data_IF_896315141544
#
_entry.id   IF_896315141544
#
_cell.length_a   1.000
_cell.length_b   1.000
_cell.length_c   1.000
_cell.angle_alpha   90.00
_cell.angle_beta   90.00
_cell.angle_gamma   90.00
#
_symmetry.space_group_name_H-M   'P 1'
#
loop_
_entity.id
_entity.type
_entity.pdbx_description
1 polymer ?
#
# COMPACT_ATOMS: atom_id res chain seq x y z
N UNK A 1 -39.41 28.26 -0.96
CA UNK A 1 -38.34 27.05 -1.31
C UNK A 1 -40.15 25.37 -0.88
N UNK A 2 -40.12 24.50 -1.51
CA UNK A 2 -40.85 23.32 -1.03
C UNK A 2 -39.99 21.99 -1.05
N UNK A 3 -40.12 21.79 0.63
CA UNK A 3 -39.16 20.38 1.21
C UNK A 3 -39.83 19.27 0.22
N UNK A 4 -38.96 17.96 -0.04
CA UNK A 4 -39.44 16.96 -0.87
C UNK A 4 -40.55 16.32 0.05
N UNK A 5 -40.26 16.22 1.31
CA UNK A 5 -41.22 16.12 2.31
C UNK A 5 -42.98 16.59 1.88
N UNK A 6 -42.95 17.34 1.50
CA UNK A 6 -44.19 18.17 1.43
C UNK A 6 -45.21 18.13 0.47
N UNK A 7 -43.72 17.56 -1.00
CA UNK A 7 -44.35 17.69 -2.41
C UNK A 7 -44.79 15.92 -2.44
N UNK A 8 -44.01 15.19 -1.46
CA UNK A 8 -44.49 13.91 -1.35
C UNK A 8 -45.59 13.68 -0.40
N UNK A 9 -45.92 14.13 0.78
CA UNK A 9 -47.19 14.23 1.61
C UNK A 9 -48.13 14.45 0.63
N UNK A 10 -48.37 15.86 -0.34
CA UNK A 10 -49.32 16.15 -1.27
C UNK A 10 -49.61 15.22 -2.07
N UNK A 11 -48.56 14.90 -3.17
CA UNK A 11 -48.64 13.89 -3.55
C UNK A 11 -49.45 12.74 -2.66
N UNK A 12 -49.41 12.00 -1.84
CA UNK A 12 -49.80 10.68 -1.66
C UNK A 12 -51.30 10.89 -1.00
N UNK A 13 -51.33 12.51 -0.48
CA UNK A 13 -52.80 13.10 -0.39
C UNK A 13 -53.84 13.08 -2.21
N UNK A 14 -53.36 13.42 -2.74
CA UNK A 14 -53.89 13.46 -4.45
C UNK A 14 -53.96 12.16 -4.46
N UNK A 15 -53.51 10.93 -4.33
CA UNK A 15 -53.38 9.69 -5.07
C UNK A 15 -54.19 8.90 -3.87
N UNK A 16 -54.23 9.49 -2.93
CA UNK A 16 -55.53 8.73 -1.70
C UNK A 16 -56.79 9.45 -2.25
N UNK A 17 -57.28 10.43 -2.41
CA UNK A 17 -58.31 11.24 -2.52
C UNK A 17 -58.72 10.72 -4.07
N UNK A 18 -57.75 10.24 -5.56
CA UNK A 18 -57.68 9.52 -6.36
C UNK A 18 -58.77 8.14 -6.35
N UNK A 19 -57.70 7.41 -5.40
CA UNK A 19 -58.51 6.04 -4.93
C UNK A 19 -59.92 6.28 -4.63
N UNK A 20 -60.01 6.88 -3.56
CA UNK A 20 -61.30 6.98 -2.96
C UNK A 20 -62.74 7.45 -3.99
N UNK A 21 -62.21 8.35 -4.61
CA UNK A 21 -63.10 8.67 -6.27
C UNK A 21 -63.29 7.77 -7.01
N UNK A 22 -62.66 7.37 -7.29
CA UNK A 22 -62.59 6.00 -8.54
C UNK A 22 -63.44 5.32 -7.72
N UNK A 23 -63.35 4.57 -6.89
CA UNK A 23 -63.83 3.49 -5.64
C UNK A 23 -65.11 3.53 -5.55
N UNK A 24 -65.22 5.35 -5.31
CA UNK A 24 -66.98 5.85 -5.37
C UNK A 24 -67.64 5.97 -6.69
N UNK A 25 -67.00 6.03 -7.64
CA UNK A 25 -67.40 5.73 -9.23
C UNK A 25 -67.39 4.40 -9.47
N UNK A 26 -66.42 3.67 -9.17
CA UNK A 26 -66.97 2.06 -9.32
C UNK A 26 -68.42 1.77 -8.93
N UNK A 27 -68.54 2.17 -7.94
CA UNK A 27 -70.01 1.38 -6.76
C UNK A 27 -70.98 2.13 -7.57
N UNK A 28 -70.92 3.66 -7.81
CA UNK A 28 -72.26 4.03 -8.76
C UNK A 28 -72.77 3.35 -10.12
N UNK A 29 -71.29 3.54 -10.94
CA UNK A 29 -71.39 2.35 -11.97
C UNK A 29 -72.01 0.91 -11.67
N UNK A 30 -71.65 0.13 -10.86
CA UNK A 30 -72.61 -1.12 -10.58
C UNK A 30 -73.81 -1.17 -10.26
N UNK A 31 -74.48 -0.04 -9.29
CA UNK A 31 -75.52 0.16 -8.78
C UNK A 31 -76.45 0.47 -10.31
N UNK A 32 -76.24 0.69 -11.13
CA UNK A 32 -77.15 0.81 -12.40
C UNK A 32 -77.55 -0.47 -13.02
N UNK A 33 -78.95 -0.30 -12.79
CA UNK A 33 -79.09 -2.19 -13.35
C UNK A 33 -79.45 -1.82 -14.95
N UNK A 34 -79.43 -2.52 -15.74
CA UNK A 34 -80.08 -2.55 -17.20
C UNK A 34 -79.19 -1.74 -18.39
N UNK A 35 -77.59 -1.68 -18.13
CA UNK A 35 -77.08 -1.23 -19.54
C UNK A 35 -75.66 -1.69 -19.07
N UNK A 36 -75.40 -2.65 -18.17
CA UNK A 36 -74.09 -3.16 -17.91
C UNK A 36 -72.95 -3.51 -18.58
N UNK A 37 -73.33 -4.06 -20.45
CA UNK A 37 -72.66 -3.67 -21.33
C UNK A 37 -71.64 -2.68 -21.68
N UNK A 38 -72.84 -1.58 -21.69
CA UNK A 38 -72.18 0.29 -22.07
C UNK A 38 -71.01 0.63 -20.92
N UNK A 39 -71.74 0.06 -19.68
CA UNK A 39 -70.91 0.46 -18.85
C UNK A 39 -69.73 -0.42 -18.04
N UNK A 40 -69.16 -1.34 -19.47
CA UNK A 40 -68.14 -2.22 -18.92
C UNK A 40 -66.95 -1.62 -19.20
N UNK A 41 -66.55 -0.89 -20.04
CA UNK A 41 -65.73 0.01 -20.85
C UNK A 41 -65.32 0.88 -19.70
N UNK A 42 -66.42 1.87 -19.14
CA UNK A 42 -66.25 3.13 -18.22
C UNK A 42 -65.67 2.06 -16.60
N UNK A 43 -66.35 1.21 -16.49
CA UNK A 43 -65.79 0.40 -15.07
C UNK A 43 -64.28 -0.06 -15.19
N UNK A 44 -63.90 -0.61 -16.97
CA UNK A 44 -62.57 -0.73 -17.30
C UNK A 44 -61.81 0.94 -16.53
N UNK A 45 -62.00 1.24 -17.53
CA UNK A 45 -61.22 2.72 -17.21
C UNK A 45 -60.60 3.51 -16.07
N UNK A 46 -61.69 3.07 -15.23
CA UNK A 46 -61.55 3.53 -13.49
C UNK A 46 -60.97 2.55 -13.06
N UNK A 47 -60.85 1.33 -13.34
CA UNK A 47 -60.18 0.31 -13.11
C UNK A 47 -58.34 0.38 -13.17
N UNK A 48 -58.51 0.81 -14.37
CA UNK A 48 -56.88 0.99 -14.88
C UNK A 48 -56.60 2.57 -14.07
N UNK A 49 -57.11 3.32 -13.93
CA UNK A 49 -56.92 4.67 -12.70
C UNK A 49 -56.47 3.70 -11.55
N UNK A 50 -57.66 3.69 -11.16
CA UNK A 50 -57.44 3.04 -9.20
C UNK A 50 -55.76 1.91 -9.10
N UNK A 51 -55.63 1.48 -10.61
CA UNK A 51 -54.38 0.80 -11.08
C UNK A 51 -52.66 1.67 -10.99
N UNK A 52 -53.46 3.10 -11.88
CA UNK A 52 -52.01 3.94 -11.68
C UNK A 52 -52.08 4.79 -10.57
N UNK A 53 -53.25 5.38 -9.96
CA UNK A 53 -53.02 5.73 -8.48
C UNK A 53 -51.93 4.54 -7.34
N UNK A 54 -52.18 3.36 -7.36
CA UNK A 54 -51.37 2.16 -6.68
C UNK A 54 -50.14 2.07 -7.26
N UNK A 55 -49.89 2.60 -8.05
CA UNK A 55 -48.45 2.49 -8.69
C UNK A 55 -47.51 3.94 -8.55
N UNK A 56 -48.46 4.42 -8.22
CA UNK A 56 -48.01 5.95 -8.13
C UNK A 56 -47.71 5.76 -6.72
N UNK A 57 -48.57 5.46 -5.80
CA UNK A 57 -48.06 4.94 -4.33
C UNK A 57 -47.45 4.31 -3.65
N UNK A 58 -46.69 3.58 -4.98
CA UNK A 58 -45.15 3.15 -4.51
C UNK A 58 -43.86 3.61 -5.01
N UNK A 59 -43.69 4.02 -6.25
CA UNK A 59 -42.99 5.35 -6.68
C UNK A 59 -42.62 6.69 -6.19
N UNK A 60 -43.66 6.90 -5.52
CA UNK A 60 -43.81 8.45 -4.90
C UNK A 60 -42.67 8.61 -3.23
N UNK A 61 -42.71 7.78 -2.87
CA UNK A 61 -41.80 7.22 -1.47
C UNK A 61 -40.64 7.52 -2.07
N UNK A 62 -39.82 6.41 -3.51
CA UNK A 62 -38.66 6.56 -3.57
C UNK A 62 -38.30 7.91 -4.70
N UNK A 63 -39.02 8.77 -5.29
CA UNK A 63 -38.86 9.72 -5.81
C UNK A 63 -38.31 10.32 -4.29
N UNK A 64 -38.92 10.61 -3.53
CA UNK A 64 -38.79 11.50 -2.25
C UNK A 64 -37.59 11.42 -1.96
N UNK A 65 -37.01 10.26 -1.80
CA UNK A 65 -35.79 10.01 -1.13
C UNK A 65 -34.26 10.53 -1.55
N UNK A 66 -34.53 11.02 -3.16
CA UNK A 66 -33.27 11.11 -3.87
C UNK A 66 -33.34 12.84 -3.89
N UNK A 67 -31.88 12.97 -3.70
CA UNK A 67 -31.27 14.26 -3.83
C UNK A 67 -31.44 15.68 -4.77
N UNK A 68 -32.03 14.99 -5.72
CA UNK A 68 -32.23 15.69 -7.30
C UNK A 68 -33.49 16.19 -7.02
N UNK A 69 -34.15 16.17 -6.02
CA UNK A 69 -35.68 16.26 -6.26
C UNK A 69 -36.26 18.07 -6.80
N UNK A 70 -34.67 18.98 -6.45
CA UNK A 70 -35.69 20.60 -6.50
C UNK A 70 -36.32 20.83 -7.93
N UNK A 71 -36.14 20.42 -8.59
CA UNK A 71 -36.77 20.59 -10.49
C UNK A 71 -38.08 19.74 -10.60
N UNK A 72 -37.82 18.26 -10.50
CA UNK A 72 -38.65 17.24 -10.80
C UNK A 72 -39.56 17.57 -9.93
N UNK A 73 -39.44 17.64 -8.48
CA UNK A 73 -40.72 17.82 -6.78
C UNK A 73 -41.23 18.80 -8.19
N UNK A 74 -41.27 20.07 -8.64
CA UNK A 74 -41.84 21.26 -9.09
C UNK A 74 -43.17 21.08 -10.43
N UNK A 75 -42.41 20.07 -11.22
CA UNK A 75 -42.98 19.46 -12.31
C UNK A 75 -44.14 18.07 -12.37
N UNK A 76 -43.43 17.42 -11.05
CA UNK A 76 -44.54 16.29 -10.55
C UNK A 76 -45.61 17.01 -9.76
N UNK A 77 -44.96 18.38 -8.96
CA UNK A 77 -46.38 18.69 -8.14
C UNK A 77 -46.98 19.81 -8.90
N UNK A 78 -46.75 20.30 -9.94
CA UNK A 78 -47.73 21.05 -10.64
C UNK A 78 -48.76 19.90 -11.58
N UNK A 79 -48.15 19.02 -11.97
CA UNK A 79 -49.20 17.64 -12.40
C UNK A 79 -50.40 17.26 -11.04
N UNK A 80 -49.39 17.38 -10.35
CA UNK A 80 -50.33 16.56 -8.69
C UNK A 80 -51.37 17.75 -8.31
N UNK A 81 -50.95 19.10 -8.59
CA UNK A 81 -52.10 20.19 -8.20
C UNK A 81 -53.21 20.28 -9.36
N UNK A 82 -52.92 19.83 -10.44
CA UNK A 82 -53.67 19.78 -11.70
C UNK A 82 -54.69 18.54 -11.86
N UNK A 83 -53.93 17.32 -11.38
CA UNK A 83 -54.54 15.98 -10.83
C UNK A 83 -55.91 16.56 -9.87
N UNK A 84 -55.34 17.22 -8.54
CA UNK A 84 -56.23 17.42 -7.38
C UNK A 84 -56.95 17.73 -7.78
N UNK A 85 -57.23 19.29 -8.56
CA UNK A 85 -58.28 20.09 -9.47
C UNK A 85 -59.17 19.06 -9.88
N UNK A 86 -59.19 18.45 -11.09
CA UNK A 86 -59.84 17.43 -11.26
C UNK A 86 -60.41 16.20 -10.75
N UNK A 87 -59.82 15.76 -9.77
CA UNK A 87 -60.33 14.82 -9.23
C UNK A 87 -61.14 15.64 -7.81
N UNK A 88 -61.15 16.67 -7.54
CA UNK A 88 -62.20 17.80 -6.62
C UNK A 88 -63.65 17.80 -7.60
N UNK A 89 -63.09 18.08 -9.09
CA UNK A 89 -64.23 18.70 -9.84
C UNK A 89 -65.08 17.11 -9.96
N UNK A 90 -64.28 15.93 -10.06
CA UNK A 90 -64.90 14.76 -10.26
C UNK A 90 -65.61 14.14 -9.17
N UNK A 91 -65.35 14.21 -7.68
CA UNK A 91 -65.79 13.98 -6.46
C UNK A 91 -67.11 14.77 -6.83
N UNK A 92 -66.78 15.98 -6.63
CA UNK A 92 -68.07 17.25 -6.79
C UNK A 92 -68.93 16.37 -7.85
N UNK A 93 -69.09 16.06 -8.94
CA UNK A 93 -69.80 15.33 -9.88
C UNK A 93 -70.40 13.98 -9.38
N UNK A 94 -69.54 13.59 -9.00
CA UNK A 94 -70.14 11.99 -8.25
C UNK A 94 -70.97 11.98 -6.99
N UNK A 95 -70.67 13.31 -5.66
CA UNK A 95 -71.48 13.52 -5.06
C UNK A 95 -72.83 14.43 -5.53
N UNK A 96 -72.87 15.22 -6.52
CA UNK A 96 -73.90 15.38 -7.15
C UNK A 96 -74.87 14.35 -7.78
N UNK A 97 -74.42 13.54 -8.29
CA UNK A 97 -75.26 12.39 -9.02
C UNK A 97 -75.42 11.29 -8.04
N UNK A 98 -75.12 11.15 -6.60
CA UNK A 98 -75.43 10.31 -5.58
C UNK A 98 -76.71 11.50 -4.79
N UNK A 99 -77.09 12.22 -4.67
CA UNK A 99 -77.84 13.06 -4.14
C UNK A 99 -77.60 13.50 -2.54
N UNK A 100 -77.94 14.44 -1.64
CA UNK A 100 -77.99 14.34 -0.36
C UNK A 100 -77.24 13.53 0.21
N UNK A 101 -76.47 13.53 1.02
CA UNK A 101 -76.15 12.12 1.86
C UNK A 101 -75.80 12.68 3.11
N UNK A 102 -76.79 11.97 4.13
CA UNK A 102 -76.51 12.51 5.28
C UNK A 102 -75.40 11.52 6.54
N UNK A 103 -74.33 12.25 6.87
CA UNK A 103 -73.11 11.84 7.27
C UNK A 103 -74.14 10.93 9.01
N UNK A 104 -73.91 9.16 8.47
CA UNK A 104 -73.66 8.28 9.09
C UNK A 104 -74.29 7.10 9.01
N UNK A 105 -74.51 7.05 7.37
CA UNK A 105 -75.15 5.47 7.33
C UNK A 105 -74.51 5.36 5.53
N UNK A 106 -73.47 4.41 5.73
CA UNK A 106 -72.76 3.87 4.58
C UNK A 106 -73.44 3.27 3.71
N UNK A 107 -74.39 2.06 4.41
CA UNK A 107 -74.74 0.75 4.42
C UNK A 107 -76.13 0.18 3.94
N UNK A 108 -76.80 1.39 5.00
CA UNK A 108 -78.28 0.65 5.14
C UNK A 108 -79.26 1.67 3.67
N UNK A 109 -78.73 2.59 2.91
CA UNK A 109 -79.58 2.80 1.97
C UNK A 109 -79.86 3.46 0.87
N UNK A 110 -78.41 2.58 0.10
CA UNK A 110 -78.59 2.49 -1.22
C UNK A 110 -79.81 1.44 -2.29
N UNK A 111 -80.31 1.15 -1.21
CA UNK A 111 -82.12 0.32 -1.81
C UNK A 111 -83.11 1.39 -2.41
N UNK A 112 -83.44 2.54 -1.82
CA UNK A 112 -84.05 2.88 -1.94
C UNK A 112 -83.65 4.55 -3.20
N UNK A 113 -82.38 4.44 -3.37
CA UNK A 113 -81.84 5.58 -3.99
C UNK A 113 -82.18 4.68 -5.92
N UNK A 114 -82.21 3.94 -5.82
CA UNK A 114 -82.09 2.84 -6.93
C UNK A 114 -83.64 3.06 -7.85
N UNK A 115 -83.97 3.35 -6.91
CA UNK A 115 -85.63 3.54 -7.63
C UNK A 115 -85.95 5.05 -8.51
N UNK A 116 -85.30 6.02 -8.06
CA UNK A 116 -85.64 7.46 -8.77
C UNK A 116 -84.92 7.90 -9.58
N UNK A 117 -83.56 7.03 -9.79
CA UNK A 117 -82.51 7.59 -11.01
C UNK A 117 -82.52 6.82 -12.23
N UNK A 118 -83.53 5.79 -12.56
CA UNK A 118 -84.02 6.10 -13.73
C UNK A 118 -84.15 7.43 -14.98
N UNK A 119 -82.81 7.72 -15.14
CA UNK A 119 -82.55 8.57 -16.64
C UNK A 119 -83.00 9.81 -16.37
N UNK A 120 -82.16 10.99 -16.71
CA UNK A 120 -81.55 10.65 -17.86
C UNK A 120 -79.60 11.22 -16.84
N UNK A 121 -79.31 10.46 -17.20
CA UNK A 121 -77.15 10.11 -17.56
C UNK A 121 -77.59 11.04 -18.56
N UNK A 122 -77.07 12.42 -18.82
CA UNK A 122 -77.29 13.02 -19.69
C UNK A 122 -75.61 12.56 -20.06
N UNK A 123 -75.50 11.80 -21.68
CA UNK A 123 -74.44 11.50 -22.29
C UNK A 123 -73.20 12.42 -21.83
N UNK A 124 -73.34 13.75 -21.56
CA UNK A 124 -72.03 14.67 -21.65
C UNK A 124 -71.70 14.51 -20.37
N UNK A 125 -72.37 14.25 -18.91
CA UNK A 125 -71.78 14.00 -18.09
C UNK A 125 -71.14 13.08 -17.40
N UNK A 126 -71.10 11.68 -18.25
CA UNK A 126 -70.28 10.43 -18.20
C UNK A 126 -69.12 11.24 -19.22
N UNK A 127 -69.58 11.43 -20.38
CA UNK A 127 -68.27 11.88 -21.09
C UNK A 127 -67.22 13.11 -20.42
N UNK A 128 -67.68 14.28 -19.55
CA UNK A 128 -66.87 14.84 -19.16
C UNK A 128 -66.36 13.98 -17.65
N UNK A 129 -66.78 13.00 -17.22
CA UNK A 129 -66.17 12.07 -16.47
C UNK A 129 -64.97 11.36 -17.00
N UNK A 130 -65.11 10.51 -18.40
CA UNK A 130 -64.14 10.15 -19.13
C UNK A 130 -63.06 11.24 -19.21
N UNK A 131 -63.52 12.19 -19.76
CA UNK A 131 -62.49 12.87 -20.54
C UNK A 131 -61.25 13.67 -19.14
N UNK A 132 -61.83 13.66 -18.10
CA UNK A 132 -61.44 14.11 -16.90
C UNK A 132 -60.13 13.32 -17.07
N UNK A 133 -60.51 11.76 -16.64
CA UNK A 133 -60.06 10.97 -16.30
C UNK A 133 -59.22 10.55 -17.09
N UNK A 134 -59.23 10.62 -18.85
CA UNK A 134 -57.90 10.77 -19.51
C UNK A 134 -57.51 11.70 -19.81
N UNK A 135 -57.50 12.67 -18.91
CA UNK A 135 -56.60 14.45 -19.18
C UNK A 135 -55.64 13.47 -17.68
N UNK A 136 -56.04 13.05 -16.90
CA UNK A 136 -55.37 13.03 -15.46
C UNK A 136 -54.54 11.77 -16.01
N UNK A 137 -54.83 10.73 -16.83
CA UNK A 137 -53.81 9.33 -16.84
C UNK A 137 -52.70 10.12 -17.66
N UNK A 138 -53.13 10.94 -18.41
CA UNK A 138 -52.25 11.38 -19.96
C UNK A 138 -50.90 12.20 -18.83
N UNK A 139 -51.38 13.02 -18.44
CA UNK A 139 -50.54 13.58 -17.58
C UNK A 139 -49.80 13.43 -15.94
N UNK A 140 -50.32 12.26 -15.47
CA UNK A 140 -49.56 11.43 -14.74
C UNK A 140 -48.46 10.60 -15.20
N UNK A 141 -49.21 9.83 -16.25
CA UNK A 141 -48.15 8.94 -16.69
C UNK A 141 -46.87 10.00 -17.86
N UNK A 142 -47.22 10.91 -18.40
CA UNK A 142 -46.17 11.55 -18.79
C UNK A 142 -44.96 12.22 -17.68
N UNK A 143 -45.50 12.60 -16.68
CA UNK A 143 -44.85 13.28 -15.65
C UNK A 143 -44.07 12.28 -14.87
N UNK A 144 -44.71 10.98 -14.71
CA UNK A 144 -44.42 9.71 -14.33
C UNK A 144 -42.67 9.20 -15.44
N UNK A 145 -43.49 9.22 -16.88
CA UNK A 145 -42.26 8.87 -17.87
C UNK A 145 -40.66 9.82 -17.95
N UNK A 146 -41.15 10.98 -17.50
CA UNK A 146 -39.87 11.81 -17.61
C UNK A 146 -39.46 11.93 -16.52
N UNK A 147 -40.20 11.62 -14.96
CA UNK A 147 -39.06 11.28 -14.01
C UNK A 147 -37.97 10.30 -14.05
N UNK A 148 -38.94 9.00 -14.32
CA UNK A 148 -38.22 7.96 -15.16
C UNK A 148 -36.93 8.08 -15.51
N UNK A 149 -37.24 8.88 -17.22
CA UNK A 149 -35.95 9.11 -18.26
C UNK A 149 -34.66 9.62 -17.43
N UNK A 150 -34.94 10.74 -16.51
CA UNK A 150 -34.31 11.13 -15.88
C UNK A 150 -33.10 10.68 -14.84
N UNK A 151 -34.19 9.85 -13.54
CA UNK A 151 -33.26 9.12 -13.19
C UNK A 151 -32.54 7.88 -13.45
N UNK A 152 -33.19 7.46 -15.25
CA UNK A 152 -31.51 6.38 -15.89
C UNK A 152 -30.66 7.45 -16.03
N UNK A 153 -30.62 8.97 -16.38
CA UNK A 153 -29.62 9.55 -16.80
C UNK A 153 -28.81 9.96 -15.85
N UNK A 154 -29.01 9.97 -14.79
CA UNK A 154 -28.82 10.55 -13.56
C UNK A 154 -27.78 9.31 -12.89
N UNK A 155 -28.68 7.96 -12.81
CA UNK A 155 -27.77 6.78 -12.87
C UNK A 155 -26.66 6.84 -13.48
N UNK A 156 -26.81 7.13 -15.15
CA UNK A 156 -25.84 6.81 -15.84
C UNK A 156 -24.94 7.33 -16.14
N UNK A 157 -24.64 9.21 -15.44
CA UNK A 157 -24.12 9.69 -15.39
C UNK A 157 -23.00 9.43 -14.16
N UNK A 158 -24.20 8.59 -12.97
CA UNK A 158 -23.47 8.25 -11.62
C UNK A 158 -22.61 6.92 -11.96
N UNK A 159 -22.82 6.16 -13.04
CA UNK A 159 -21.85 4.60 -13.36
C UNK A 159 -20.58 5.29 -14.01
N UNK A 160 -20.84 6.27 -14.97
CA UNK A 160 -19.92 7.17 -15.52
C UNK A 160 -18.52 7.40 -14.98
N UNK A 161 -19.13 8.46 -13.80
CA UNK A 161 -18.04 8.73 -12.75
C UNK A 161 -17.21 7.24 -12.05
N UNK A 162 -17.94 6.32 -11.79
CA UNK A 162 -17.63 5.23 -10.93
C UNK A 162 -16.63 4.37 -11.99
N UNK A 163 -16.91 4.61 -13.08
CA UNK A 163 -16.14 3.84 -14.38
C UNK A 163 -14.62 4.27 -14.31
N UNK A 164 -14.92 6.19 -14.14
CA UNK A 164 -13.63 6.60 -14.49
C UNK A 164 -12.64 6.38 -13.48
N UNK A 165 -13.21 6.18 -12.31
CA UNK A 165 -12.71 6.13 -10.81
C UNK A 165 -11.99 4.84 -10.97
N UNK A 166 -12.58 3.83 -11.66
CA UNK A 166 -12.08 2.13 -11.88
C UNK A 166 -11.00 2.50 -12.22
N UNK A 167 -10.77 3.49 -13.10
CA UNK A 167 -9.91 3.47 -14.62
C UNK A 167 -8.90 3.97 -13.80
N UNK A 168 -8.70 4.74 -13.49
CA UNK A 168 -8.17 5.90 -12.30
C UNK A 168 -7.38 4.44 -11.47
N UNK A 169 -7.98 3.95 -10.32
CA UNK A 169 -7.57 2.80 -9.91
C UNK A 169 -6.72 1.67 -10.63
N UNK A 170 -7.32 1.58 -11.54
CA UNK A 170 -6.38 0.16 -12.29
C UNK A 170 -4.83 0.57 -12.80
N UNK A 171 -5.11 1.93 -13.72
CA UNK A 171 -3.47 2.98 -13.46
C UNK A 171 -2.83 3.09 -12.47
N UNK A 172 -3.16 3.39 -11.10
CA UNK A 172 -2.36 3.52 -10.25
C UNK A 172 -2.23 2.15 -9.56
N UNK A 173 -2.77 0.95 -9.74
CA UNK A 173 -2.48 -0.45 -9.40
C UNK A 173 -1.72 -0.87 -10.34
N UNK A 174 -1.28 -0.36 -11.91
CA UNK A 174 -0.24 -1.15 -12.94
C UNK A 174 0.96 -0.22 -12.41
N UNK A 175 1.00 1.04 -12.04
CA UNK A 175 2.53 1.57 -11.28
C UNK A 175 3.05 1.02 -10.05
N UNK A 176 2.05 0.90 -9.37
CA UNK A 176 2.49 0.13 -7.95
C UNK A 176 2.88 -0.90 -8.32
N UNK A 177 2.46 -1.96 -9.02
CA UNK A 177 3.23 -3.37 -9.43
C UNK A 177 4.43 -2.97 -10.13
N UNK A 178 4.71 -2.34 -11.03
CA UNK A 178 5.86 -2.09 -11.90
C UNK A 178 6.74 -1.56 -10.79
N UNK A 179 6.60 -0.72 -9.82
CA UNK A 179 7.48 -0.37 -8.96
C UNK A 179 8.08 -1.41 -7.67
N UNK A 180 7.12 -2.15 -7.81
CA UNK A 180 7.26 -3.36 -7.12
C UNK A 180 8.14 -4.17 -7.25
N UNK A 181 7.67 -4.52 -8.81
CA UNK A 181 9.15 -5.22 -9.62
C UNK A 181 10.24 -4.69 -9.63
N UNK A 182 10.47 -3.22 -9.86
CA UNK A 182 11.50 -2.64 -10.03
C UNK A 182 12.21 -2.55 -8.62
N UNK A 183 11.68 -2.46 -7.13
CA UNK A 183 12.18 -2.93 -6.03
C UNK A 183 12.63 -4.08 -5.73
N UNK A 184 11.72 -5.52 -6.42
CA UNK A 184 12.20 -6.70 -6.31
C UNK A 184 13.76 -6.83 -6.84
N UNK A 185 13.36 -6.61 -8.16
CA UNK A 185 15.00 -6.43 -8.75
C UNK A 185 16.44 -6.13 -8.13
N UNK A 186 15.95 -4.57 -7.21
CA UNK A 186 17.03 -4.53 -6.60
C UNK A 186 17.41 -5.12 -5.32
N UNK A 187 16.47 -5.75 -4.87
CA UNK A 187 16.39 -6.55 -3.45
C UNK A 187 17.54 -7.53 -3.93
N UNK A 188 17.20 -8.48 -5.09
CA UNK A 188 17.71 -9.74 -5.52
C UNK A 188 19.25 -8.88 -5.69
N UNK A 189 19.35 -7.88 -6.56
CA UNK A 189 20.75 -7.47 -7.16
C UNK A 189 21.68 -7.40 -5.72
N UNK A 190 21.37 -6.52 -4.60
CA UNK A 190 21.88 -6.46 -3.63
C UNK A 190 22.23 -7.44 -3.05
N UNK A 191 21.49 -8.40 -2.98
CA UNK A 191 21.58 -9.81 -1.96
C UNK A 191 22.45 -10.62 -2.88
N UNK A 192 22.69 -10.60 -4.62
CA UNK A 192 23.83 -10.90 -5.05
C UNK A 192 25.53 -10.28 -4.98
N UNK A 193 24.99 -9.39 -4.87
CA UNK A 193 26.61 -8.16 -4.65
C UNK A 193 26.89 -8.34 -3.23
N UNK A 194 25.87 -8.62 -1.78
CA UNK A 194 26.17 -9.26 -0.37
C UNK A 194 26.96 -10.12 -0.60
N UNK A 195 26.27 -11.38 -1.23
CA UNK A 195 26.99 -12.66 -1.49
C UNK A 195 27.91 -12.79 -2.25
N UNK A 196 28.69 -11.83 -3.05
CA UNK A 196 29.79 -11.64 -4.26
C UNK A 196 30.61 -10.76 -2.77
N UNK A 197 30.44 -10.27 -2.19
CA UNK A 197 31.38 -9.42 -1.08
C UNK A 197 31.77 -10.34 0.08
N UNK A 198 30.77 -11.28 0.51
CA UNK A 198 31.13 -11.86 1.72
C UNK A 198 32.05 -13.38 1.09
N UNK A 199 32.12 -13.78 -0.26
CA UNK A 199 33.25 -14.43 -0.45
C UNK A 199 34.26 -14.09 -0.91
N UNK A 200 34.43 -13.01 -1.40
CA UNK A 200 35.62 -11.66 -1.23
C UNK A 200 36.42 -11.73 -0.17
N UNK A 201 35.90 -11.19 0.79
CA UNK A 201 36.35 -11.19 2.43
C UNK A 201 36.22 -12.56 2.79
N UNK A 202 35.91 -13.63 2.43
CA UNK A 202 36.09 -14.84 3.11
C UNK A 202 37.53 -15.09 2.73
N UNK A 203 37.51 -15.05 1.40
CA UNK A 203 39.07 -15.89 0.85
C UNK A 203 39.78 -15.03 0.47
N UNK A 204 39.83 -13.13 1.06
CA UNK A 204 41.07 -12.56 1.63
C UNK A 204 41.42 -13.22 3.22
N UNK A 205 40.31 -13.80 4.09
CA UNK A 205 40.53 -14.02 5.37
C UNK A 205 41.66 -15.20 5.25
N UNK A 206 41.11 -16.11 4.29
CA UNK A 206 41.74 -17.51 4.04
C UNK A 206 43.14 -16.71 3.18
N UNK A 207 43.71 -15.68 2.52
CA UNK A 207 44.90 -15.75 2.39
C UNK A 207 45.70 -15.16 3.54
N UNK A 208 44.75 -14.30 3.78
CA UNK A 208 45.74 -13.43 5.57
C UNK A 208 46.24 -14.60 6.24
N UNK A 209 45.25 -15.92 6.69
CA UNK A 209 45.67 -16.87 7.48
C UNK A 209 46.42 -17.68 6.99
N UNK A 210 46.62 -17.82 5.75
CA UNK A 210 48.01 -18.36 4.90
C UNK A 210 49.05 -17.67 5.27
N UNK A 211 49.11 -16.20 4.89
CA UNK A 211 50.29 -15.85 5.31
C UNK A 211 50.64 -15.18 6.62
N UNK A 212 49.99 -15.13 7.70
CA UNK A 212 50.38 -15.58 9.04
C UNK A 212 51.00 -17.10 9.52
N UNK A 213 50.00 -17.87 9.02
CA UNK A 213 50.73 -19.30 9.38
C UNK A 213 52.48 -19.54 8.45
N UNK A 214 52.58 -19.01 7.06
CA UNK A 214 53.99 -19.10 6.52
C UNK A 214 54.94 -18.19 7.63
N UNK A 215 54.80 -16.89 7.89
CA UNK A 215 55.13 -16.24 8.29
C UNK A 215 55.62 -16.40 10.03
N UNK A 216 54.79 -17.60 11.05
CA UNK A 216 55.30 -17.99 11.55
C UNK A 216 56.18 -19.10 11.77
N UNK A 217 55.68 -19.72 10.76
CA UNK A 217 56.63 -21.08 9.98
C UNK A 217 58.75 -20.54 9.91
N UNK A 218 58.42 -19.02 9.48
CA UNK A 218 59.74 -18.65 9.08
C UNK A 218 60.20 -18.29 10.49
N UNK A 219 59.67 -17.76 11.37
CA UNK A 219 59.89 -17.28 12.60
C UNK A 219 60.54 -18.15 13.64
N UNK A 220 59.51 -19.07 13.59
CA UNK A 220 60.32 -20.38 14.64
C UNK A 220 61.28 -21.04 13.63
N UNK A 221 61.71 -20.91 12.39
CA UNK A 221 62.62 -21.66 11.31
C UNK A 221 64.38 -20.36 11.67
N UNK A 222 63.76 -19.59 11.63
CA UNK A 222 64.90 -18.58 12.37
C UNK A 222 65.40 -18.51 13.34
N UNK A 223 64.44 -18.57 14.60
CA UNK A 223 64.66 -18.95 15.69
C UNK A 223 65.34 -20.45 15.93
N UNK A 224 65.16 -21.36 15.60
CA UNK A 224 66.14 -22.43 15.88
C UNK A 224 67.06 -22.19 15.27
N UNK A 225 67.38 -21.77 13.68
CA UNK A 225 68.76 -21.22 13.11
C UNK A 225 69.06 -21.38 13.65
N UNK A 226 69.38 -19.32 14.60
CA UNK A 226 70.27 -18.39 15.81
C UNK A 226 70.51 -19.52 16.52
N UNK A 227 69.24 -19.89 17.28
CA UNK A 227 69.60 -20.89 18.51
C UNK A 227 70.71 -22.27 18.56
N UNK A 228 70.85 -22.48 16.67
CA UNK A 228 71.87 -23.80 16.79
C UNK A 228 72.79 -22.96 16.71
N UNK A 229 73.01 -21.90 15.80
CA UNK A 229 74.77 -21.27 15.05
C UNK A 229 75.02 -20.61 16.47
N UNK A 230 74.23 -20.13 17.36
CA UNK A 230 75.25 -19.90 19.03
C UNK A 230 75.01 -20.90 19.62
N UNK A 231 74.88 -22.20 19.27
CA UNK A 231 75.14 -23.28 20.43
C UNK A 231 76.28 -23.78 19.60
N UNK A 232 76.73 -23.67 18.42
CA UNK A 232 78.13 -24.04 17.63
C UNK A 232 79.05 -23.31 18.04
N UNK A 233 78.87 -21.75 18.09
CA UNK A 233 79.97 -20.60 18.39
C UNK A 233 80.36 -20.65 19.14
N UNK A 234 79.46 -20.97 20.70
CA UNK A 234 79.72 -21.43 22.13
C UNK A 234 80.58 -22.63 22.06
N UNK A 235 80.46 -23.50 21.70
CA UNK A 235 81.25 -24.77 21.43
C UNK A 235 82.83 -24.84 21.09
N UNK A 236 82.64 -24.26 19.82
CA UNK A 236 84.05 -23.13 18.97
C UNK A 236 84.99 -22.33 19.95
N UNK A 237 84.16 -21.49 20.95
CA UNK A 237 85.08 -20.74 21.36
C UNK A 237 85.18 -21.73 22.70
N UNK A 238 84.84 -22.47 23.41
CA UNK A 238 85.16 -23.50 24.81
C UNK A 238 85.92 -24.45 23.81
N UNK A 239 86.47 -24.60 22.89
CA UNK A 239 87.26 -25.43 22.11
C UNK A 239 88.81 -24.44 21.84
N UNK A 240 88.80 -23.12 21.91
CA UNK A 240 89.78 -22.18 21.61
C UNK A 240 90.08 -22.00 22.30
N UNK A 241 89.57 -21.65 23.80
CA UNK A 241 89.59 -21.38 24.94
C UNK A 241 90.80 -22.83 26.03
N UNK A 242 89.85 -23.88 25.76
CA UNK A 242 91.12 -25.05 25.54
C UNK A 242 91.90 -25.30 25.25
N UNK A 243 92.03 -25.02 23.91
CA UNK A 243 93.31 -24.79 22.85
C UNK A 243 94.39 -24.14 23.39
N UNK A 244 93.72 -23.14 23.77
CA UNK A 244 94.76 -21.72 24.62
C UNK A 244 95.23 -22.27 25.63
N UNK A 245 94.78 -22.73 26.26
CA UNK A 245 95.32 -23.30 27.69
C UNK A 245 96.15 -24.50 27.47
N UNK A 246 95.96 -25.17 26.55
CA UNK A 246 97.26 -26.49 26.24
C UNK A 246 98.40 -25.53 25.48
N UNK A 247 98.07 -24.49 24.38
CA UNK A 247 99.27 -23.91 24.23
C UNK A 247 100.10 -23.08 25.30
N UNK A 248 99.47 -22.43 25.92
CA UNK A 248 100.58 -21.71 27.14
C UNK A 248 101.06 -22.63 27.75
N UNK A 249 100.21 -24.27 28.39
CA UNK A 249 101.05 -24.47 29.52
C UNK A 249 102.20 -25.33 28.42
N UNK A 250 101.69 -25.49 27.09
CA UNK A 250 103.54 -26.27 25.75
C UNK A 250 104.44 -24.91 26.14
N UNK A 251 104.12 -24.14 25.85
CA UNK A 251 105.02 -22.73 26.06
C UNK A 251 105.68 -22.46 27.18
N UNK A 252 104.85 -22.56 28.13
CA UNK A 252 106.06 -22.48 29.65
C UNK A 252 106.50 -23.93 29.74
N UNK A 253 106.07 -24.98 29.16
CA UNK A 253 107.09 -26.28 29.59
C UNK A 253 108.49 -26.19 28.66
N UNK A 254 108.26 -25.22 27.47
CA UNK A 254 109.20 -25.28 26.40
C UNK A 254 110.33 -24.04 27.04
N UNK A 255 110.06 -22.89 27.74
CA UNK A 255 110.50 -22.30 28.48
C UNK A 255 111.54 -22.74 29.93
N UNK A 256 110.54 -23.31 30.40
CA UNK A 256 111.06 -24.29 31.56
C UNK A 256 112.42 -25.53 31.31
N UNK A 257 112.41 -25.89 29.60
CA UNK A 257 113.70 -26.65 29.09
C UNK A 257 114.33 -26.06 28.77
N UNK A 258 114.19 -24.70 28.09
CA UNK A 258 115.22 -23.82 27.70
C UNK A 258 116.44 -23.17 28.47
N UNK A 259 115.34 -22.59 29.57
CA UNK A 259 115.91 -22.35 30.87
C UNK A 259 116.85 -23.10 31.40
N UNK A 260 116.63 -24.57 31.86
CA UNK A 260 117.41 -25.88 32.00
C UNK A 260 118.79 -25.41 31.41
N UNK A 261 118.84 -25.94 29.54
CA UNK A 261 119.62 -25.96 28.53
C UNK A 261 120.53 -24.70 28.73
N UNK A 262 119.80 -23.46 28.78
CA UNK A 262 120.49 -22.02 29.67
C UNK A 262 121.63 -22.34 30.49
N UNK A 263 120.96 -23.14 32.02
CA UNK A 263 121.82 -23.13 32.91
C UNK A 263 122.73 -24.47 32.86
N UNK A 264 122.86 -25.27 32.02
CA UNK A 264 123.68 -26.35 32.07
C UNK A 264 124.91 -25.81 30.61
N UNK A 265 124.32 -24.45 30.33
CA UNK A 265 125.36 -23.50 29.00
C UNK A 265 126.60 -23.26 30.52
N UNK A 266 125.96 -22.20 31.05
CA UNK A 266 126.08 -21.50 32.24
C UNK A 266 126.91 -22.43 32.80
N UNK A 267 126.87 -23.55 33.13
CA UNK A 267 127.84 -24.71 33.76
C UNK A 267 129.60 -24.85 33.29
N UNK A 268 129.39 -24.73 31.85
CA UNK A 268 130.39 -25.26 31.07
C UNK A 268 131.23 -23.84 30.74
N UNK A 269 131.48 -22.66 31.38
CA UNK A 269 132.11 -21.43 31.16
C UNK A 269 132.90 -20.87 32.47
N UNK A 270 134.16 -21.25 32.42
CA UNK A 270 135.44 -20.11 33.49
C UNK A 270 135.69 -21.18 34.65
N UNK A 271 137.02 -21.00 34.82
CA UNK A 271 137.75 -20.01 35.01
C UNK A 271 138.61 -19.77 34.29
N UNK A 272 139.50 -18.37 33.89
CA UNK A 272 140.83 -17.52 34.69
C UNK A 272 140.96 -16.00 34.35
N UNK A 273 141.03 -15.70 35.09
CA UNK A 273 141.26 -13.85 35.43
C UNK A 273 142.33 -12.97 34.10
N UNK A 274 142.72 -11.66 33.63
CA UNK A 274 143.17 -11.24 34.10
C UNK A 274 143.07 -9.71 32.79
N UNK A 275 142.50 -8.73 33.53
CA UNK A 275 143.44 -7.13 34.41
C UNK A 275 144.20 -6.47 33.10
N UNK A 276 143.05 -5.36 33.69
CA UNK A 276 143.73 -3.94 32.86
C UNK A 276 143.90 -2.98 31.49
N UNK A 277 144.05 -2.44 31.36
CA UNK A 277 143.79 -0.80 31.58
C UNK A 277 143.17 -0.29 30.36
N UNK A 278 142.32 1.12 30.52
CA UNK A 278 141.49 2.12 29.86
C UNK A 278 142.48 3.06 28.91
N UNK A 279 142.25 3.73 27.83
CA UNK A 279 140.95 5.07 28.41
C UNK A 279 140.23 5.61 27.27
N UNK A 280 139.04 6.43 27.69
CA UNK A 280 138.48 7.56 27.19
C UNK A 280 138.34 7.83 25.57
N UNK A 281 136.87 8.87 25.61
CA UNK A 281 136.87 9.86 24.64
C UNK A 281 136.69 9.46 23.30
N UNK A 282 135.59 10.04 23.12
CA UNK A 282 134.47 11.25 22.96
C UNK A 282 133.45 10.91 21.96
N UNK A 283 132.12 11.17 22.29
CA UNK A 283 131.58 12.16 21.77
C UNK A 283 131.14 12.43 20.45
N UNK A 284 129.85 12.19 19.80
CA UNK A 284 128.92 13.34 19.01
C UNK A 284 128.46 12.83 17.73
N UNK A 285 127.37 12.48 17.57
CA UNK A 285 126.62 13.33 16.36
C UNK A 285 126.19 12.39 15.03
N UNK A 286 124.83 12.47 14.83
CA UNK A 286 124.37 12.20 13.42
C UNK A 286 123.91 11.15 12.65
N UNK A 287 122.29 11.22 13.37
CA UNK A 287 121.50 11.52 12.18
C UNK A 287 121.28 11.20 10.67
N UNK A 288 120.26 10.32 10.34
CA UNK A 288 119.62 11.00 9.54
C UNK A 288 119.05 9.36 8.78
N UNK A 289 117.30 9.25 8.91
CA UNK A 289 116.53 9.03 8.52
C UNK A 289 116.03 8.35 7.16
N UNK A 290 114.50 8.31 7.08
CA UNK A 290 114.10 7.69 5.85
C UNK A 290 113.96 6.35 5.99
N UNK A 291 112.79 5.27 5.50
CA UNK A 291 111.73 6.26 5.32
C UNK A 291 110.14 4.55 4.64
N UNK A 292 108.78 4.68 4.75
CA UNK A 292 108.43 4.10 3.59
C UNK A 292 107.50 3.04 4.04
N UNK A 293 106.34 2.72 4.27
CA UNK A 293 104.86 1.97 3.94
C UNK A 293 104.83 0.68 4.69
#
# INVERSE_FOLDING_TARGET
>A
MSDPLSVAGSAVGVVSLGIQVCQGLVFYLRSIRGRQQELANDLREVRNLISVFHSLNDVLPRLAQQPCADRDAVVIRQCLLDCEEQLVSLQLLVVKLQGPTNPGDIKGKMKEAGRAVLYPFREGELASIRRCLQRLLNNLSLALNAASVKLDISHNEGIGVLKTAIEGLDADSHVTKTALGDLSFQVQQNSDLLASLDNTVSNSLDDIKGAVTRTEWIVRDVERSVNGNFTVMQTDMRSIESRSLVTNQAVTELLSKVDAFSEQLSGMESPYSASIPPPEVNAERGLHHATVH
#
